data_IF_407931892495
#
_entry.id   IF_407931892495
#
_cell.length_a   1.000
_cell.length_b   1.000
_cell.length_c   1.000
_cell.angle_alpha   90.00
_cell.angle_beta   90.00
_cell.angle_gamma   90.00
#
_symmetry.space_group_name_H-M   'P 1'
#
loop_
_entity.id
_entity.type
_entity.pdbx_description
1 polymer ?
#
# COMPACT_ATOMS: atom_id res chain seq x y z
N UNK A 1 8.54 -2.64 36.52
CA UNK A 1 8.68 -1.65 36.10
C UNK A 1 7.90 -2.02 34.48
N UNK A 2 6.81 -1.12 34.16
CA UNK A 2 5.95 -1.17 33.08
C UNK A 2 6.62 -1.36 31.48
N UNK A 3 6.76 -3.12 31.12
CA UNK A 3 7.12 -2.60 29.91
C UNK A 3 5.94 -2.35 29.12
N UNK A 4 6.48 -2.10 28.30
CA UNK A 4 5.32 -1.08 27.42
C UNK A 4 4.84 -1.99 26.43
N UNK A 5 3.66 -2.21 26.68
CA UNK A 5 2.17 -2.36 25.87
C UNK A 5 2.25 -1.85 24.39
N UNK A 6 3.66 -1.54 24.18
CA UNK A 6 4.14 -0.21 22.92
C UNK A 6 3.22 -1.15 21.64
N UNK A 7 2.18 -0.30 20.75
CA UNK A 7 1.89 -0.88 19.31
C UNK A 7 2.76 -1.35 18.39
N UNK A 8 3.11 -2.17 18.07
CA UNK A 8 4.21 -2.40 16.96
C UNK A 8 3.65 -1.48 15.60
N UNK A 9 3.82 -0.38 15.39
CA UNK A 9 3.80 0.48 13.92
C UNK A 9 5.02 0.10 12.66
N UNK A 10 4.43 -0.46 11.76
CA UNK A 10 4.79 -0.97 10.64
C UNK A 10 4.32 -0.03 9.58
N UNK A 11 5.23 0.84 9.31
CA UNK A 11 4.89 1.95 8.33
C UNK A 11 5.29 1.54 6.70
N UNK A 12 5.03 2.50 6.07
CA UNK A 12 4.75 2.14 4.29
C UNK A 12 5.76 2.61 3.77
N UNK A 13 6.82 1.76 2.96
CA UNK A 13 8.12 1.69 2.70
C UNK A 13 7.90 2.92 1.56
N UNK A 14 8.62 4.55 2.23
CA UNK A 14 8.58 5.58 1.71
C UNK A 14 10.04 5.68 0.33
N UNK A 15 11.04 4.52 1.01
CA UNK A 15 12.13 4.78 0.66
C UNK A 15 12.29 5.08 -1.15
N UNK A 16 11.59 3.74 -1.33
CA UNK A 16 11.35 3.69 -2.81
C UNK A 16 10.66 4.62 -3.18
N UNK A 17 9.67 5.03 -3.29
CA UNK A 17 8.86 6.71 -4.21
C UNK A 17 9.79 7.54 -3.79
N UNK A 18 10.25 8.09 -2.74
CA UNK A 18 11.30 9.11 -2.77
C UNK A 18 12.30 8.64 -4.11
N UNK A 19 12.61 7.45 -4.06
CA UNK A 19 14.18 7.22 -5.18
C UNK A 19 13.35 7.66 -6.90
N UNK A 20 12.08 7.16 -6.63
CA UNK A 20 11.21 7.25 -7.99
C UNK A 20 11.17 8.87 -8.29
N UNK A 21 10.29 9.34 -7.66
CA UNK A 21 10.54 10.87 -7.40
C UNK A 21 11.56 11.71 -7.91
N UNK A 22 12.58 11.90 -7.36
CA UNK A 22 13.80 12.04 -7.56
C UNK A 22 14.28 11.79 -9.07
N UNK A 23 13.92 10.59 -10.02
CA UNK A 23 14.36 10.48 -11.20
C UNK A 23 13.29 10.75 -11.57
N UNK A 24 12.04 11.04 -11.39
CA UNK A 24 10.94 11.53 -12.43
C UNK A 24 11.27 12.97 -12.42
N UNK A 25 11.76 13.66 -11.18
CA UNK A 25 11.74 15.35 -11.20
C UNK A 25 13.14 15.50 -12.04
N UNK A 26 14.23 14.59 -12.19
CA UNK A 26 15.06 14.91 -13.08
C UNK A 26 14.73 14.64 -14.58
N UNK A 27 14.03 14.10 -14.86
CA UNK A 27 13.60 14.42 -16.56
C UNK A 27 12.83 15.01 -16.82
N UNK A 28 11.93 15.77 -15.83
CA UNK A 28 11.32 17.28 -15.84
C UNK A 28 11.79 18.05 -17.01
N UNK A 29 12.78 18.75 -16.34
CA UNK A 29 13.80 19.57 -16.83
C UNK A 29 15.05 19.54 -18.03
N UNK A 30 15.09 17.80 -18.43
CA UNK A 30 15.63 17.43 -19.45
C UNK A 30 14.61 17.61 -20.69
N UNK A 31 13.50 17.09 -20.22
CA UNK A 31 12.25 17.35 -21.17
C UNK A 31 11.62 18.72 -21.32
N UNK A 32 11.75 19.71 -20.57
CA UNK A 32 11.83 21.22 -21.22
C UNK A 32 13.28 21.57 -21.91
N UNK A 33 13.99 21.10 -21.78
CA UNK A 33 15.07 21.43 -22.72
C UNK A 33 15.55 20.83 -23.67
N UNK A 34 14.79 20.16 -24.43
CA UNK A 34 14.09 18.57 -25.46
C UNK A 34 13.26 20.25 -26.11
N UNK A 35 11.78 20.70 -25.70
CA UNK A 35 11.10 21.29 -26.03
C UNK A 35 12.13 22.89 -26.33
N UNK A 36 13.16 23.52 -25.79
CA UNK A 36 14.01 24.57 -25.87
C UNK A 36 14.47 24.76 -27.12
N UNK A 37 15.56 23.26 -26.98
CA UNK A 37 16.55 23.03 -28.45
C UNK A 37 15.52 22.31 -29.71
N UNK A 38 13.97 21.92 -29.40
CA UNK A 38 13.14 21.76 -30.73
C UNK A 38 13.10 23.16 -31.47
N UNK A 39 12.42 24.04 -29.91
CA UNK A 39 11.95 25.49 -31.47
C UNK A 39 13.24 26.30 -31.66
N UNK A 40 13.98 25.99 -31.46
CA UNK A 40 15.59 27.23 -32.09
C UNK A 40 15.43 27.45 -33.91
N UNK A 41 15.24 28.27 -34.36
CA UNK A 41 15.23 28.67 -35.21
C UNK A 41 16.38 27.59 -36.28
N UNK A 42 16.15 27.61 -37.32
CA UNK A 42 17.16 26.97 -38.12
C UNK A 42 17.17 25.27 -38.55
N UNK A 43 16.29 24.40 -37.45
CA UNK A 43 16.11 23.23 -37.07
C UNK A 43 14.00 23.09 -37.38
N UNK A 44 13.82 23.01 -38.47
CA UNK A 44 12.58 22.98 -39.14
C UNK A 44 12.15 21.99 -39.39
N UNK A 45 13.50 20.78 -40.21
CA UNK A 45 12.54 19.67 -40.64
C UNK A 45 12.59 18.61 -39.36
N UNK A 46 12.92 18.68 -37.76
CA UNK A 46 13.03 17.40 -36.94
C UNK A 46 13.03 18.29 -35.91
N UNK A 47 12.67 20.01 -35.84
CA UNK A 47 12.38 20.65 -34.46
C UNK A 47 11.22 20.44 -33.44
N UNK A 48 10.16 19.89 -34.46
CA UNK A 48 8.91 19.90 -34.08
C UNK A 48 8.57 18.30 -33.85
N UNK A 49 9.78 17.76 -34.06
CA UNK A 49 9.38 16.37 -33.36
C UNK A 49 10.35 15.97 -32.09
N UNK A 50 11.40 17.35 -31.85
CA UNK A 50 12.13 17.22 -30.76
C UNK A 50 11.03 17.92 -29.53
N UNK A 51 10.35 18.78 -30.15
CA UNK A 51 9.34 19.42 -29.42
C UNK A 51 7.99 18.74 -28.63
N UNK A 52 8.04 17.89 -29.83
CA UNK A 52 6.48 16.57 -29.50
C UNK A 52 7.12 16.03 -28.10
N UNK A 53 8.41 15.03 -28.24
CA UNK A 53 9.02 14.45 -27.79
C UNK A 53 9.28 15.65 -26.29
N UNK A 54 9.61 16.44 -26.08
CA UNK A 54 9.44 17.02 -25.07
C UNK A 54 8.22 17.78 -24.42
N UNK A 55 7.24 17.88 -24.92
CA UNK A 55 6.04 18.02 -24.31
C UNK A 55 5.53 17.06 -23.87
N UNK A 56 5.44 15.77 -24.67
CA UNK A 56 4.65 14.22 -24.03
C UNK A 56 5.64 14.16 -23.13
N UNK A 57 7.00 14.28 -22.83
CA UNK A 57 7.91 13.77 -21.34
C UNK A 57 7.47 15.06 -20.58
N UNK A 58 7.15 16.24 -20.48
CA UNK A 58 6.98 17.03 -19.77
C UNK A 58 5.45 16.75 -18.78
N UNK A 59 4.44 16.64 -19.38
CA UNK A 59 3.13 15.75 -19.44
C UNK A 59 3.44 14.75 -18.26
N UNK A 60 3.86 14.06 -18.99
CA UNK A 60 4.08 12.30 -18.48
C UNK A 60 5.16 11.94 -17.54
N UNK A 61 5.89 12.98 -16.99
CA UNK A 61 6.79 13.09 -16.08
C UNK A 61 6.22 14.07 -15.14
N UNK A 62 5.43 14.95 -15.12
CA UNK A 62 4.74 15.61 -14.19
C UNK A 62 3.17 15.60 -13.60
N UNK A 63 2.34 14.50 -14.53
CA UNK A 63 1.82 13.49 -13.93
C UNK A 63 1.91 12.22 -13.33
N UNK A 64 3.26 11.71 -13.18
CA UNK A 64 4.17 10.92 -12.52
C UNK A 64 4.32 11.26 -11.04
N UNK A 65 4.93 12.67 -11.14
CA UNK A 65 5.52 13.03 -10.04
C UNK A 65 4.06 13.52 -9.33
N UNK A 66 3.21 13.81 -9.35
CA UNK A 66 2.07 13.95 -8.55
C UNK A 66 1.24 13.12 -8.68
N UNK A 67 1.22 11.53 -9.15
CA UNK A 67 0.78 10.26 -8.37
C UNK A 67 2.17 10.10 -7.69
N UNK A 68 3.11 10.02 -7.89
CA UNK A 68 4.06 9.32 -6.57
C UNK A 68 3.94 10.36 -5.32
N UNK A 69 3.44 11.41 -5.39
CA UNK A 69 3.14 12.47 -4.19
C UNK A 69 1.95 11.97 -3.66
N UNK A 70 1.03 11.86 -4.23
CA UNK A 70 -0.20 11.32 -3.91
C UNK A 70 0.10 9.63 -3.38
N UNK A 71 0.23 9.25 -4.00
CA UNK A 71 1.32 7.66 -3.34
C UNK A 71 1.81 7.94 -1.92
N UNK A 72 3.03 8.62 -1.42
CA UNK A 72 3.65 9.04 -0.58
C UNK A 72 2.72 9.34 0.36
N UNK A 73 1.49 10.60 0.11
CA UNK A 73 0.96 10.61 1.17
C UNK A 73 -0.57 9.84 1.82
N UNK A 74 -0.72 8.83 0.48
CA UNK A 74 -1.93 7.59 1.04
C UNK A 74 -0.91 6.66 2.06
N UNK A 75 -1.77 7.09 3.98
CA UNK A 75 -1.66 6.96 4.45
C UNK A 75 -1.66 4.92 4.89
N UNK A 76 -0.91 4.55 4.22
CA UNK A 76 -0.53 2.74 4.74
C UNK A 76 0.04 3.03 5.46
N UNK A 77 -0.99 1.87 6.64
CA UNK A 77 0.07 1.58 7.90
C UNK A 77 -0.46 0.15 8.74
N UNK A 78 0.40 -0.49 9.34
CA UNK A 78 -0.20 -1.59 10.22
C UNK A 78 0.53 -1.51 11.28
N UNK A 79 -0.36 -1.51 12.00
CA UNK A 79 -0.77 -1.57 13.94
C UNK A 79 -0.85 -2.69 14.17
N UNK A 80 -0.02 -3.35 14.73
CA UNK A 80 -0.16 -4.94 15.13
C UNK A 80 0.06 -3.99 16.68
N UNK A 81 -0.91 -5.36 18.01
CA UNK A 81 -1.33 -4.58 19.31
C UNK A 81 -1.56 -6.48 19.95
N UNK A 82 -1.16 -6.31 21.14
CA UNK A 82 -1.63 -7.80 21.49
C UNK A 82 -2.94 -8.10 21.59
N UNK A 83 -4.00 -7.38 21.43
CA UNK A 83 -5.72 -7.35 21.05
C UNK A 83 -5.95 -7.96 19.94
N UNK A 84 -4.52 -7.21 18.75
CA UNK A 84 -5.26 -7.91 17.02
C UNK A 84 -4.27 -6.99 16.52
N UNK A 85 -4.78 -6.84 15.20
CA UNK A 85 -3.87 -5.87 14.06
C UNK A 85 -4.92 -4.59 13.67
N UNK A 86 -4.67 -3.76 13.15
CA UNK A 86 -5.26 -2.41 12.96
C UNK A 86 -4.47 -2.11 11.17
N UNK A 87 -5.31 -2.21 10.13
CA UNK A 87 -4.67 -1.61 9.04
C UNK A 87 -5.29 -0.46 8.28
N UNK A 88 -4.65 0.54 8.46
CA UNK A 88 -4.72 1.84 8.01
C UNK A 88 -4.63 2.09 6.66
N UNK A 89 -5.52 2.54 5.78
CA UNK A 89 -5.58 2.58 4.46
C UNK A 89 -6.15 3.78 3.98
N UNK A 90 -5.77 4.19 2.57
CA UNK A 90 -6.58 5.44 2.04
C UNK A 90 -8.18 5.01 2.10
N UNK A 91 -8.99 4.14 1.87
CA UNK A 91 -10.13 3.96 1.92
C UNK A 91 -10.77 3.50 3.23
N UNK A 92 -10.42 2.90 3.78
CA UNK A 92 -10.78 1.99 5.46
C UNK A 92 -9.64 1.68 6.27
N UNK A 93 -9.94 2.29 7.55
CA UNK A 93 -9.46 1.03 9.00
C UNK A 93 -9.46 -0.08 9.06
N UNK A 94 -9.41 -1.37 9.09
CA UNK A 94 -9.39 -2.81 8.82
C UNK A 94 -9.19 -3.21 10.41
N UNK A 95 -9.53 -3.01 11.60
CA UNK A 95 -9.08 -3.82 13.03
C UNK A 95 -9.97 -5.43 12.77
N UNK A 96 -8.88 -6.53 13.24
CA UNK A 96 -8.85 -7.32 13.17
C UNK A 96 -8.48 -8.35 14.49
N UNK A 97 -9.15 -8.63 15.36
CA UNK A 97 -8.89 -9.59 16.90
C UNK A 97 -8.27 -10.36 16.02
N UNK A 98 -7.12 -10.78 17.15
CA UNK A 98 -6.56 -12.20 17.04
C UNK A 98 -7.36 -13.35 16.49
N UNK A 99 -8.44 -13.00 17.91
CA UNK A 99 -9.46 -14.38 17.58
C UNK A 99 -10.20 -14.53 16.45
N UNK A 100 -10.19 -13.42 15.15
CA UNK A 100 -10.67 -13.72 13.83
C UNK A 100 -10.03 -14.01 12.89
N UNK A 101 -8.78 -14.12 13.32
CA UNK A 101 -7.84 -14.65 12.48
C UNK A 101 -7.65 -16.20 12.37
N UNK A 102 -7.72 -17.17 11.36
CA UNK A 102 -7.49 -18.32 11.41
C UNK A 102 -6.30 -18.68 10.78
N UNK A 103 -5.67 -17.72 9.62
CA UNK A 103 -4.51 -18.06 9.20
C UNK A 103 -3.89 -17.36 8.56
N UNK A 104 -2.05 -16.91 8.55
CA UNK A 104 -1.21 -15.81 8.25
C UNK A 104 -0.33 -16.74 7.41
N UNK A 105 -0.66 -16.31 6.18
CA UNK A 105 0.66 -17.39 5.14
C UNK A 105 1.17 -16.04 4.34
N UNK A 106 1.85 -16.90 3.34
CA UNK A 106 3.03 -15.87 2.23
C UNK A 106 2.32 -16.04 1.04
N UNK A 107 1.67 -15.60 0.08
CA UNK A 107 1.27 -15.89 -1.08
C UNK A 107 1.20 -14.64 -2.12
N UNK A 108 0.58 -15.12 -3.53
CA UNK A 108 0.93 -14.23 -4.81
C UNK A 108 -0.14 -13.06 -4.05
N UNK A 109 0.15 -11.90 -4.11
CA UNK A 109 -0.63 -10.98 -4.21
C UNK A 109 -0.55 -10.41 -4.75
N UNK A 110 -1.38 -9.58 -5.86
CA UNK A 110 -0.61 -8.92 -7.49
C UNK A 110 0.44 -9.73 -8.35
N UNK A 111 0.27 -10.78 -8.38
CA UNK A 111 1.63 -11.20 -9.02
C UNK A 111 3.15 -11.46 -8.24
N UNK A 112 2.95 -10.94 -7.09
CA UNK A 112 4.23 -10.80 -6.21
C UNK A 112 3.70 -11.33 -4.63
N UNK A 113 4.84 -11.39 -3.95
CA UNK A 113 4.73 -12.03 -2.92
C UNK A 113 3.84 -10.72 -2.14
N UNK A 114 3.65 -11.17 -0.81
CA UNK A 114 2.40 -10.80 -0.51
C UNK A 114 1.87 -11.50 1.17
N UNK A 115 1.27 -10.88 2.07
CA UNK A 115 1.02 -11.54 3.38
C UNK A 115 -0.12 -11.72 2.84
N UNK A 116 -0.73 -12.79 3.45
CA UNK A 116 -2.20 -13.05 3.25
C UNK A 116 -3.01 -13.42 4.63
N UNK A 117 -4.07 -12.89 5.15
CA UNK A 117 -5.24 -13.22 6.21
C UNK A 117 -5.83 -13.84 5.92
N UNK A 118 -6.19 -14.70 6.21
CA UNK A 118 -7.43 -15.94 6.48
C UNK A 118 -8.41 -15.40 7.43
N UNK A 119 -9.58 -14.82 7.68
CA UNK A 119 -10.51 -14.96 8.65
C UNK A 119 -11.61 -15.80 9.00
N UNK A 120 -11.78 -16.38 10.61
CA UNK A 120 -12.53 -17.38 10.77
C UNK A 120 -13.96 -16.47 10.46
N UNK A 121 -14.50 -15.41 10.82
CA UNK A 121 -15.55 -14.45 10.47
C UNK A 121 -15.07 -13.43 9.84
N UNK A 122 -15.16 -13.33 8.26
CA UNK A 122 -14.90 -11.85 7.50
C UNK A 122 -16.06 -11.07 7.86
N UNK A 123 -16.93 -11.52 8.05
CA UNK A 123 -18.21 -10.59 8.64
C UNK A 123 -18.19 -9.43 9.31
N UNK A 124 -17.23 -10.55 10.62
CA UNK A 124 -17.49 -9.62 12.15
C UNK A 124 -16.54 -9.14 11.57
N UNK A 125 -15.45 -9.06 10.86
CA UNK A 125 -14.02 -8.34 10.74
C UNK A 125 -14.68 -6.66 9.84
N UNK A 126 -15.07 -6.97 8.96
CA UNK A 126 -16.39 -5.93 8.18
C UNK A 126 -17.24 -5.26 9.23
N UNK A 127 -17.80 -5.81 9.85
CA UNK A 127 -18.81 -5.06 10.70
C UNK A 127 -17.80 -4.07 11.81
N UNK A 128 -16.60 -4.37 11.78
CA UNK A 128 -15.46 -3.60 12.96
C UNK A 128 -14.50 -2.40 12.13
N UNK A 129 -14.53 -2.54 10.36
CA UNK A 129 -14.12 -1.90 9.48
C UNK A 129 -14.76 -0.29 9.47
N UNK A 130 -13.51 0.75 9.59
CA UNK A 130 -13.88 2.20 9.49
C UNK A 130 -14.20 2.25 8.14
N UNK A 131 -15.03 2.90 7.49
CA UNK A 131 -14.74 3.31 5.85
C UNK A 131 -14.79 4.92 6.00
N UNK A 132 -13.73 5.26 4.92
CA UNK A 132 -13.23 6.70 4.76
C UNK A 132 -14.51 7.25 3.63
N UNK A 133 -14.88 8.45 3.79
CA UNK A 133 -16.18 9.21 2.84
C UNK A 133 -14.97 9.60 1.80
N UNK A 134 -13.79 10.21 2.07
CA UNK A 134 -13.41 10.86 0.95
C UNK A 134 -12.23 9.63 0.27
N UNK A 135 -12.72 8.46 0.09
CA UNK A 135 -11.72 7.25 -0.64
C UNK A 135 -12.30 7.42 -1.68
N UNK A 136 -11.26 7.71 -2.90
CA UNK A 136 -11.31 8.25 -4.34
C UNK A 136 -10.30 7.26 -5.01
N UNK A 137 -10.26 6.52 -6.07
CA UNK A 137 -9.91 5.49 -6.68
C UNK A 137 -10.46 4.66 -7.28
N UNK A 138 -10.14 3.98 -8.40
CA UNK A 138 -10.23 2.69 -8.97
C UNK A 138 -10.14 1.65 -8.28
N UNK A 139 -10.97 1.13 -7.89
CA UNK A 139 -11.13 -0.03 -6.78
C UNK A 139 -11.09 0.33 -5.46
N UNK A 140 -11.70 1.68 -5.35
CA UNK A 140 -11.55 2.19 -3.65
C UNK A 140 -12.99 1.39 -3.18
N UNK A 141 -12.74 0.84 -1.89
CA UNK A 141 -13.92 0.19 -1.10
C UNK A 141 -14.16 0.99 0.01
N UNK A 142 -15.70 1.42 -0.59
CA UNK A 142 -16.31 2.54 0.30
C UNK A 142 -16.91 1.87 1.11
N UNK A 143 -17.47 0.84 1.08
CA UNK A 143 -18.82 0.37 2.32
C UNK A 143 -18.52 -1.21 2.73
N UNK A 144 -19.20 -1.62 3.89
CA UNK A 144 -19.17 -2.89 4.18
C UNK A 144 -19.62 -4.08 3.27
N UNK A 145 -20.26 -3.40 2.56
CA UNK A 145 -20.83 -5.12 1.12
C UNK A 145 -19.51 -5.30 0.13
N UNK A 146 -19.13 -4.04 -0.14
CA UNK A 146 -18.22 -4.14 -1.22
C UNK A 146 -16.38 -4.71 -0.72
N UNK A 147 -16.35 -4.35 0.57
CA UNK A 147 -15.20 -5.05 1.14
C UNK A 147 -15.74 -6.99 1.15
N UNK A 148 -16.96 -7.09 1.69
CA UNK A 148 -17.37 -8.04 2.28
C UNK A 148 -17.48 -9.06 1.05
N UNK A 149 -18.16 -8.81 -0.21
CA UNK A 149 -18.25 -9.30 -1.32
C UNK A 149 -16.40 -9.74 -1.98
N UNK A 150 -15.61 -8.33 -1.98
CA UNK A 150 -14.16 -8.14 -2.05
C UNK A 150 -13.22 -9.53 -1.57
N UNK A 151 -13.83 -9.79 -0.09
CA UNK A 151 -13.45 -10.86 0.60
C UNK A 151 -13.79 -12.24 0.30
N UNK A 152 -15.06 -12.22 0.01
CA UNK A 152 -15.87 -13.76 -0.46
C UNK A 152 -15.24 -14.16 -1.91
N UNK A 153 -14.97 -13.55 -2.66
CA UNK A 153 -14.33 -13.48 -3.97
C UNK A 153 -13.11 -13.53 -3.65
N UNK A 154 -12.06 -13.32 -3.07
CA UNK A 154 -10.47 -13.48 -2.84
C UNK A 154 -10.71 -14.86 -2.26
N UNK A 155 -11.63 -15.68 -1.38
CA UNK A 155 -11.79 -16.73 -0.60
C UNK A 155 -11.78 -17.70 -1.80
N UNK A 156 -13.14 -17.52 -2.04
CA UNK A 156 -13.05 -18.68 -2.61
C UNK A 156 -12.19 -18.72 -4.23
N UNK A 157 -11.48 -17.83 -4.84
CA UNK A 157 -10.77 -17.91 -5.70
C UNK A 157 -9.06 -18.22 -5.34
N UNK A 158 -8.71 -17.95 -4.27
CA UNK A 158 -7.27 -17.60 -4.14
C UNK A 158 -7.53 -17.95 -2.75
N UNK A 159 -8.23 -18.52 -1.84
CA UNK A 159 -7.87 -19.06 -0.69
C UNK A 159 -7.53 -18.39 0.78
N UNK A 160 -7.83 -17.18 0.41
CA UNK A 160 -7.56 -15.66 1.09
C UNK A 160 -8.38 -14.93 1.48
N UNK A 161 -9.18 -13.92 2.38
CA UNK A 161 -9.60 -13.09 2.31
C UNK A 161 -8.70 -11.62 2.14
N UNK A 162 -8.09 -11.61 2.96
CA UNK A 162 -7.14 -9.97 2.56
C UNK A 162 -5.84 -10.16 2.66
N UNK A 163 -5.70 -9.49 1.37
CA UNK A 163 -3.74 -9.70 0.64
C UNK A 163 -3.42 -8.02 1.09
N UNK A 164 -2.12 -8.29 1.81
CA UNK A 164 -1.03 -7.22 1.85
C UNK A 164 0.02 -7.38 0.88
N UNK A 165 0.12 -6.79 0.06
CA UNK A 165 0.83 -6.88 -0.86
C UNK A 165 2.39 -6.67 -0.17
N UNK A 166 3.85 -7.08 -0.52
CA UNK A 166 4.88 -7.13 0.80
C UNK A 166 5.49 -5.59 0.23
N UNK A 167 5.33 -5.10 -0.99
CA UNK A 167 6.28 -3.47 -0.94
C UNK A 167 5.53 -2.21 -0.58
N UNK A 168 4.35 -2.71 -0.02
CA UNK A 168 3.13 -1.38 0.18
C UNK A 168 3.82 -1.01 1.75
N UNK A 169 4.48 -1.78 2.59
CA UNK A 169 5.13 -1.53 3.91
C UNK A 169 6.73 -1.92 3.79
N UNK A 170 6.86 -1.33 4.96
CA UNK A 170 8.58 -1.84 5.07
C UNK A 170 8.96 -3.12 5.02
N UNK A 171 8.32 -3.90 5.71
CA UNK A 171 8.64 -5.19 5.86
C UNK A 171 8.57 -6.33 4.64
N UNK A 172 8.97 -7.12 4.13
CA UNK A 172 9.24 -7.96 3.23
C UNK A 172 7.63 -9.04 3.29
N UNK A 173 7.28 -9.90 2.65
CA UNK A 173 6.14 -10.49 2.63
C UNK A 173 6.71 -11.53 3.87
N UNK A 174 7.48 -12.41 4.04
CA UNK A 174 7.85 -13.28 4.93
C UNK A 174 8.43 -11.90 6.43
N UNK A 175 8.64 -11.71 6.27
CA UNK A 175 9.14 -10.56 7.73
C UNK A 175 7.95 -10.20 8.42
N UNK A 176 6.61 -9.90 7.34
CA UNK A 176 5.59 -9.48 7.87
C UNK A 176 4.80 -10.43 8.51
N UNK A 177 4.56 -11.63 7.64
CA UNK A 177 4.31 -12.60 8.14
C UNK A 177 4.56 -13.67 9.38
N UNK A 178 5.53 -13.42 9.63
CA UNK A 178 6.59 -14.02 10.79
C UNK A 178 6.36 -13.26 12.23
N UNK A 179 6.01 -11.52 11.42
CA UNK A 179 5.52 -10.66 12.58
C UNK A 179 4.60 -10.97 13.44
N UNK A 180 3.75 -11.10 12.29
CA UNK A 180 2.17 -10.97 12.86
C UNK A 180 1.99 -12.77 13.57
N UNK A 181 2.45 -13.47 13.05
CA UNK A 181 2.72 -14.69 13.41
C UNK A 181 3.17 -15.13 14.79
N UNK A 182 4.10 -14.21 15.37
CA UNK A 182 4.74 -14.09 16.63
C UNK A 182 3.68 -13.33 17.23
N UNK A 183 2.89 -12.34 16.66
CA UNK A 183 2.02 -11.44 17.43
C UNK A 183 0.88 -11.94 18.41
N UNK A 184 0.77 -12.86 17.23
CA UNK A 184 -0.64 -13.68 17.41
C UNK A 184 -0.76 -14.88 18.42
N UNK A 185 1.00 -15.02 18.56
CA UNK A 185 1.06 -16.66 19.77
C UNK A 185 1.32 -15.37 20.90
N UNK A 186 1.76 -14.18 21.12
CA UNK A 186 2.03 -13.91 22.13
C UNK A 186 3.57 -13.64 22.51
N UNK A 187 4.30 -14.29 21.86
CA UNK A 187 5.89 -14.72 21.63
C UNK A 187 6.22 -12.82 21.39
N UNK A 188 6.15 -11.81 21.47
CA UNK A 188 6.24 -10.62 20.93
C UNK A 188 5.79 -9.64 21.92
N UNK A 189 4.86 -9.92 23.34
CA UNK A 189 4.37 -9.40 24.16
C UNK A 189 4.72 -9.82 25.75
N UNK A 190 5.70 -10.36 25.76
CA UNK A 190 5.81 -11.61 26.93
C UNK A 190 4.67 -12.26 27.48
N UNK A 191 5.13 -12.81 28.69
CA UNK A 191 4.11 -14.19 29.82
C UNK A 191 2.91 -13.19 30.38
N UNK A 192 3.31 -12.02 30.51
CA UNK A 192 2.44 -11.07 31.26
C UNK A 192 1.23 -10.28 30.93
N UNK A 193 1.25 -10.64 29.19
CA UNK A 193 0.08 -10.01 28.80
C UNK A 193 -1.62 -10.84 28.29
N UNK A 194 -1.00 -12.46 28.86
CA UNK A 194 -1.77 -13.66 28.42
C UNK A 194 -2.83 -13.87 30.10
N UNK A 195 -2.81 -13.19 31.48
CA UNK A 195 -3.34 -13.32 32.53
C UNK A 195 -4.84 -12.52 32.44
#
# INVERSE_FOLDING_TARGET
MAESNEAIIVQKNRRRAFWALIIVLFFIPVSGMLVYLGARPGREDIGWAIVLFGVLGLVTFSWSAIMIVRTMRSGWCLEVNPAGLVLYTPGYDLEAPWDSVAGIAVERVDRKPGCVLIFEDAAAVVQRTRFHADATGRGAITNASMMQAQMEVNFERMGYHLGIPGRILELDADELAGLLARARTGELWGEEAQA
#
